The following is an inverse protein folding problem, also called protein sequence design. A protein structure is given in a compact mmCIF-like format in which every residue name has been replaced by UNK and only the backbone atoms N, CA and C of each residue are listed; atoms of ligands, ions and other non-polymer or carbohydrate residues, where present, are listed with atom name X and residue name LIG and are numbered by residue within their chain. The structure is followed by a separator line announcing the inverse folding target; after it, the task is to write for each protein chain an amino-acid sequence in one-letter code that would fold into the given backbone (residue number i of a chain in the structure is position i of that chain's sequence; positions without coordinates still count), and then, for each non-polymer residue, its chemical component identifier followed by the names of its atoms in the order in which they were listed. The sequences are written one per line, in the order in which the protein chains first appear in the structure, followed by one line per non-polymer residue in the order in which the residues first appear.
data_IF_753823977409
#
_entry.id   IF_753823977409
#
_cell.length_a   1.000
_cell.length_b   1.000
_cell.length_c   1.000
_cell.angle_alpha   90.00
_cell.angle_beta   90.00
_cell.angle_gamma   90.00
#
_symmetry.space_group_name_H-M   'P 1'
#
loop_
_entity.id
_entity.type
_entity.pdbx_description
1 polymer ?
#
# COMPACT_ATOMS: atom_id res chain seq x y z
N UNK A 1 29.13 -7.44 -25.03
CA UNK A 1 29.45 -7.66 -23.05
C UNK A 1 29.04 -8.80 -22.36
N UNK A 2 30.14 -9.83 -21.77
CA UNK A 2 29.90 -10.69 -21.32
C UNK A 2 29.09 -10.17 -19.78
N UNK A 3 28.20 -11.16 -19.26
CA UNK A 3 27.73 -10.71 -18.14
C UNK A 3 27.93 -10.52 -16.89
N UNK A 4 29.36 -10.89 -16.79
CA UNK A 4 29.92 -10.00 -15.30
C UNK A 4 30.62 -8.97 -15.23
N UNK A 5 30.85 -8.22 -16.83
CA UNK A 5 31.89 -6.84 -16.36
C UNK A 5 30.68 -5.88 -15.98
N UNK A 6 29.17 -5.94 -16.24
CA UNK A 6 28.62 -5.00 -16.70
C UNK A 6 27.52 -4.77 -14.99
N UNK A 7 28.21 -5.86 -14.13
CA UNK A 7 27.74 -6.01 -12.80
C UNK A 7 28.97 -5.42 -11.68
N UNK A 8 30.44 -5.53 -12.60
CA UNK A 8 31.62 -4.34 -11.93
C UNK A 8 31.40 -3.19 -11.92
N UNK A 9 31.17 -2.92 -12.95
CA UNK A 9 31.56 -1.71 -13.77
C UNK A 9 30.08 -0.97 -13.23
N UNK A 10 28.97 -1.50 -12.80
CA UNK A 10 27.83 -1.07 -12.38
C UNK A 10 28.01 -0.76 -10.95
N UNK A 11 29.22 -1.57 -9.94
CA UNK A 11 28.85 -1.49 -8.75
C UNK A 11 29.89 -0.02 -8.73
N UNK A 12 30.88 0.04 -9.56
CA UNK A 12 31.84 0.75 -9.59
C UNK A 12 31.30 2.21 -9.57
N UNK A 13 30.58 2.51 -10.44
CA UNK A 13 30.00 3.87 -10.94
C UNK A 13 29.10 4.18 -9.67
N UNK A 14 27.81 3.30 -9.90
CA UNK A 14 26.89 3.48 -8.82
C UNK A 14 27.25 3.82 -6.84
N UNK A 15 28.19 2.37 -6.72
CA UNK A 15 28.93 2.58 -5.74
C UNK A 15 29.63 3.92 -5.39
N UNK A 16 30.46 4.65 -6.17
CA UNK A 16 31.59 5.38 -5.62
C UNK A 16 31.57 6.88 -6.71
N UNK A 17 31.03 6.76 -7.80
CA UNK A 17 30.62 7.65 -8.54
C UNK A 17 29.20 8.72 -7.76
N UNK A 18 28.25 8.34 -7.62
CA UNK A 18 27.30 8.34 -7.45
C UNK A 18 26.61 8.51 -6.06
N UNK A 19 27.54 7.98 -5.19
CA UNK A 19 27.50 8.03 -3.75
C UNK A 19 26.84 8.90 -3.20
N UNK A 20 26.87 10.24 -3.53
CA UNK A 20 26.14 11.32 -3.07
C UNK A 20 24.72 11.62 -3.84
N UNK A 21 24.36 10.91 -4.74
CA UNK A 21 23.32 11.36 -5.11
C UNK A 21 22.19 10.98 -4.47
N UNK A 22 21.12 11.70 -4.43
CA UNK A 22 19.78 10.98 -3.48
C UNK A 22 18.56 10.50 -4.55
N UNK A 23 18.98 10.98 -5.92
CA UNK A 23 18.31 9.99 -6.65
C UNK A 23 19.01 9.38 -7.87
N UNK A 24 18.88 8.13 -8.51
CA UNK A 24 19.72 7.87 -9.68
C UNK A 24 18.67 7.71 -10.94
N UNK A 25 19.07 8.03 -12.14
CA UNK A 25 17.98 8.13 -13.16
C UNK A 25 18.54 7.26 -14.11
N UNK A 26 18.08 6.19 -14.74
CA UNK A 26 18.27 5.41 -15.65
C UNK A 26 17.56 5.81 -17.08
N UNK A 27 18.39 6.27 -18.01
CA UNK A 27 17.57 6.08 -19.35
C UNK A 27 18.15 4.49 -20.22
N UNK A 28 16.80 3.85 -20.31
CA UNK A 28 16.89 2.37 -21.10
C UNK A 28 16.48 2.60 -22.32
N UNK A 29 17.35 1.93 -23.11
CA UNK A 29 17.39 2.02 -24.81
C UNK A 29 16.35 1.01 -24.98
N UNK A 30 15.76 0.32 -24.41
CA UNK A 30 14.16 -0.36 -25.18
C UNK A 30 13.58 -1.47 -23.63
N UNK A 31 12.42 -1.67 -23.99
CA UNK A 31 11.96 -2.26 -22.67
C UNK A 31 12.27 -3.95 -22.53
N UNK A 32 13.98 -3.89 -22.23
CA UNK A 32 14.39 -5.19 -21.81
C UNK A 32 14.03 -5.51 -20.32
N UNK A 33 13.21 -6.45 -20.27
CA UNK A 33 12.09 -7.02 -18.65
C UNK A 33 13.77 -7.56 -18.30
N UNK A 34 14.53 -8.17 -18.73
CA UNK A 34 15.55 -9.11 -17.63
C UNK A 34 16.59 -7.94 -17.56
N UNK A 35 16.47 -7.04 -18.09
CA UNK A 35 17.57 -6.08 -17.70
C UNK A 35 17.28 -5.36 -16.64
N UNK A 36 15.95 -4.49 -17.31
CA UNK A 36 14.89 -3.67 -16.04
C UNK A 36 15.18 -4.60 -14.77
N UNK A 37 14.84 -6.05 -14.48
CA UNK A 37 14.66 -6.43 -13.22
C UNK A 37 16.14 -6.75 -12.59
N UNK A 38 17.58 -7.12 -13.26
CA UNK A 38 18.83 -6.84 -12.72
C UNK A 38 19.14 -5.62 -12.54
N UNK A 39 18.66 -4.67 -13.03
CA UNK A 39 19.26 -3.35 -12.53
C UNK A 39 18.14 -3.23 -10.93
N UNK A 40 17.36 -3.28 -10.94
CA UNK A 40 16.76 -3.16 -10.09
C UNK A 40 16.93 -4.19 -8.80
N UNK A 41 17.45 -5.24 -8.98
CA UNK A 41 17.96 -6.37 -8.06
C UNK A 41 18.93 -5.41 -7.32
N UNK A 42 19.83 -4.90 -8.15
CA UNK A 42 20.90 -4.53 -7.90
C UNK A 42 21.27 -3.17 -7.09
N UNK A 43 20.25 -2.40 -7.50
CA UNK A 43 20.05 -0.93 -6.94
C UNK A 43 19.50 -1.08 -5.55
N UNK A 44 18.44 -2.37 -5.50
CA UNK A 44 17.80 -2.47 -4.23
C UNK A 44 17.96 -3.34 -3.16
N UNK A 45 19.06 -4.05 -3.29
CA UNK A 45 19.64 -5.32 -2.56
C UNK A 45 20.94 -4.61 -1.93
N UNK A 46 21.70 -4.40 -2.66
CA UNK A 46 23.09 -4.17 -2.70
C UNK A 46 23.30 -2.54 -1.82
N UNK A 47 22.68 -1.47 -2.31
CA UNK A 47 22.66 -0.34 -2.26
C UNK A 47 21.54 0.47 -2.15
N UNK A 48 20.61 0.59 -1.10
CA UNK A 48 19.81 1.24 -1.07
C UNK A 48 19.18 2.49 -1.86
N UNK A 49 19.39 2.72 -2.86
CA UNK A 49 19.10 4.55 -2.60
C UNK A 49 18.15 4.64 -4.10
N UNK A 50 17.36 5.56 -3.83
CA UNK A 50 15.78 5.88 -5.13
C UNK A 50 16.50 5.83 -6.55
N UNK A 51 15.73 4.58 -6.97
CA UNK A 51 16.25 4.89 -8.56
C UNK A 51 15.40 5.14 -9.36
N UNK A 52 15.14 6.02 -10.50
CA UNK A 52 13.96 5.95 -11.56
C UNK A 52 14.31 5.23 -12.93
N UNK A 53 13.39 4.72 -13.88
CA UNK A 53 14.17 4.72 -14.94
C UNK A 53 12.98 5.04 -16.11
N UNK A 54 13.52 5.65 -17.31
CA UNK A 54 12.66 5.96 -18.51
C UNK A 54 13.02 4.89 -19.61
N UNK A 55 12.39 4.96 -20.68
CA UNK A 55 12.86 4.73 -21.85
C UNK A 55 13.21 5.96 -22.61
N UNK A 56 14.84 5.63 -23.56
CA UNK A 56 15.18 6.17 -24.19
C UNK A 56 14.31 7.32 -24.95
N UNK A 57 13.44 6.49 -25.75
CA UNK A 57 12.70 6.97 -26.48
C UNK A 57 11.43 8.46 -26.39
N UNK A 58 10.96 8.06 -24.91
CA UNK A 58 10.90 8.79 -24.09
C UNK A 58 11.29 9.98 -23.46
N UNK A 59 12.48 10.17 -23.60
CA UNK A 59 14.05 10.89 -22.90
C UNK A 59 14.20 11.62 -24.16
N UNK A 60 14.34 11.63 -25.51
CA UNK A 60 14.28 12.04 -26.35
C UNK A 60 13.38 13.09 -27.07
N UNK A 61 11.96 12.40 -26.57
CA UNK A 61 10.53 13.10 -27.05
C UNK A 61 10.07 14.19 -25.80
N UNK A 62 10.37 15.43 -25.99
CA UNK A 62 9.41 16.01 -24.58
C UNK A 62 8.14 16.11 -24.99
N UNK A 63 7.80 14.85 -24.27
CA UNK A 63 6.16 14.57 -23.79
C UNK A 63 5.83 15.25 -22.49
N UNK A 64 5.39 16.17 -22.30
CA UNK A 64 5.38 16.97 -20.79
C UNK A 64 4.30 16.03 -19.97
N UNK A 65 3.19 14.88 -20.69
CA UNK A 65 2.58 14.04 -19.62
C UNK A 65 3.42 13.14 -19.04
N UNK A 66 4.15 12.02 -19.80
CA UNK A 66 5.28 11.35 -19.38
C UNK A 66 6.17 12.08 -18.51
N UNK A 67 6.81 13.41 -18.94
CA UNK A 67 7.62 13.92 -17.86
C UNK A 67 7.18 14.34 -16.51
N UNK A 68 5.93 14.59 -16.48
CA UNK A 68 5.03 15.29 -15.34
C UNK A 68 5.17 13.85 -14.38
N UNK A 69 4.63 12.78 -14.87
CA UNK A 69 4.21 11.47 -14.27
C UNK A 69 6.27 10.85 -13.65
N UNK A 70 6.65 11.12 -14.40
CA UNK A 70 8.21 10.88 -14.08
C UNK A 70 8.91 11.46 -13.03
N UNK A 71 8.79 12.71 -13.00
CA UNK A 71 8.74 13.69 -11.83
C UNK A 71 7.89 13.28 -10.33
N UNK A 72 6.68 13.08 -10.69
CA UNK A 72 6.02 12.58 -9.51
C UNK A 72 6.63 11.04 -9.51
N UNK A 73 6.65 10.46 -9.62
CA UNK A 73 7.50 9.29 -9.47
C UNK A 73 9.01 9.34 -8.45
N UNK A 74 9.65 10.36 -9.00
CA UNK A 74 10.61 11.28 -8.63
C UNK A 74 10.65 11.28 -7.34
N UNK A 75 9.55 12.66 -6.76
CA UNK A 75 8.89 13.19 -5.96
C UNK A 75 9.44 11.89 -4.56
N UNK A 76 7.80 10.98 -5.06
CA UNK A 76 7.72 10.20 -4.19
C UNK A 76 8.80 9.44 -3.60
N UNK A 77 9.78 9.37 -4.41
CA UNK A 77 10.95 8.11 -3.61
C UNK A 77 11.48 8.81 -2.90
N UNK A 78 11.61 9.43 -3.23
CA UNK A 78 12.33 10.69 -2.58
C UNK A 78 11.86 11.21 -1.03
N UNK A 79 10.88 10.72 -0.70
CA UNK A 79 9.91 10.80 0.45
C UNK A 79 8.76 12.15 0.15
N UNK A 80 9.25 12.79 -0.40
CA UNK A 80 8.17 13.68 -1.13
C UNK A 80 6.85 13.79 -1.05
N UNK A 81 5.84 14.45 -1.04
CA UNK A 81 4.43 14.54 -1.16
C UNK A 81 3.98 15.12 -2.16
N UNK A 82 2.85 14.67 -3.20
CA UNK A 82 2.94 15.38 -4.43
C UNK A 82 0.80 16.01 -4.26
N UNK A 83 0.00 15.20 -3.29
CA UNK A 83 -1.32 15.72 -2.89
C UNK A 83 -1.27 14.86 -1.97
N UNK A 84 -2.67 15.66 -0.91
CA UNK A 84 -2.96 14.83 0.16
C UNK A 84 -4.44 15.12 0.07
N UNK A 85 -5.28 13.94 0.91
CA UNK A 85 -7.01 14.60 1.08
C UNK A 85 -6.99 15.12 2.15
N UNK A 86 -7.87 16.15 2.22
CA UNK A 86 -8.25 16.95 3.66
C UNK A 86 -8.48 15.93 4.91
N UNK A 87 -7.82 15.97 5.81
CA UNK A 87 -8.25 15.38 6.94
C UNK A 87 -10.13 15.26 7.31
N UNK A 88 -10.47 14.41 7.61
CA UNK A 88 -11.74 14.26 8.21
C UNK A 88 -11.94 14.55 9.36
N UNK A 89 -13.52 15.28 9.60
CA UNK A 89 -13.56 16.35 10.71
C UNK A 89 -13.58 15.28 12.13
N UNK A 90 -14.28 13.78 11.91
CA UNK A 90 -14.28 12.83 12.69
C UNK A 90 -12.66 12.38 13.49
N UNK A 91 -12.09 12.59 12.75
CA UNK A 91 -10.21 12.46 12.82
C UNK A 91 -9.58 12.95 13.95
N UNK A 92 -10.35 14.97 14.10
CA UNK A 92 -10.35 15.86 15.05
C UNK A 92 -10.29 16.94 14.11
N UNK A 93 -11.44 17.99 14.61
CA UNK A 93 -10.97 19.71 14.10
C UNK A 93 -9.99 20.34 14.94
N UNK A 94 -9.40 20.58 14.34
CA UNK A 94 -8.83 22.06 14.51
C UNK A 94 -7.12 21.65 13.68
N UNK A 95 -7.13 22.63 12.20
CA UNK A 95 -6.35 23.21 11.06
C UNK A 95 -4.93 23.51 11.75
N UNK A 96 -4.54 23.43 12.86
CA UNK A 96 -3.05 24.59 13.65
C UNK A 96 -2.78 23.37 14.89
N UNK A 97 -3.20 22.42 15.30
CA UNK A 97 -3.34 21.66 16.83
C UNK A 97 -3.26 20.24 16.98
N UNK A 98 -4.01 19.66 15.83
CA UNK A 98 -4.85 18.30 16.16
C UNK A 98 -3.44 17.56 15.05
N UNK A 99 -2.06 17.60 15.26
CA UNK A 99 -0.72 16.82 14.85
C UNK A 99 -0.06 15.84 15.72
N UNK A 100 -0.15 16.71 16.95
CA UNK A 100 0.87 16.15 18.38
C UNK A 100 0.24 14.98 19.18
N UNK A 101 -1.09 15.83 19.68
CA UNK A 101 -1.58 15.12 21.62
C UNK A 101 -2.77 13.92 20.83
N UNK A 102 -3.64 14.03 19.66
CA UNK A 102 -4.51 13.33 19.40
C UNK A 102 -3.70 12.18 18.49
N UNK A 103 -2.84 11.96 18.43
CA UNK A 103 -1.86 10.51 17.79
C UNK A 103 -2.03 10.15 16.29
N UNK A 104 -2.85 10.94 16.12
CA UNK A 104 -3.55 10.34 14.26
C UNK A 104 -3.91 9.90 14.01
N UNK A 105 -3.94 9.04 12.76
CA UNK A 105 -4.31 7.78 12.09
C UNK A 105 -3.09 7.18 11.36
N UNK A 106 -3.04 5.83 11.79
CA UNK A 106 -2.08 4.51 10.37
C UNK A 106 -2.92 3.65 10.12
N UNK A 107 -2.73 3.75 8.58
CA UNK A 107 -3.45 2.31 7.65
C UNK A 107 -2.25 1.75 7.05
N UNK A 108 -2.70 0.22 7.56
CA UNK A 108 -1.77 -1.14 7.49
C UNK A 108 -2.03 -1.29 6.39
N UNK A 109 -1.74 -2.35 5.60
CA UNK A 109 -2.08 -3.24 4.48
C UNK A 109 -1.40 -4.10 4.53
N UNK A 110 -1.81 -5.64 4.19
CA UNK A 110 -0.98 -6.85 4.51
C UNK A 110 -1.61 -7.72 3.07
N UNK A 111 -0.67 -7.92 2.36
CA UNK A 111 -0.75 -9.09 1.02
C UNK A 111 0.29 -10.05 1.18
N UNK A 112 -0.45 -10.92 0.71
CA UNK A 112 0.51 -12.35 0.73
C UNK A 112 0.39 -13.11 -0.52
N UNK A 113 1.19 -12.66 -1.42
CA UNK A 113 1.92 -13.43 -3.20
C UNK A 113 2.02 -14.52 -2.77
N UNK A 114 1.55 -15.60 -4.06
CA UNK A 114 2.06 -16.57 -4.03
C UNK A 114 2.71 -17.23 -5.28
N UNK A 115 4.22 -17.02 -5.17
CA UNK A 115 4.14 -17.37 -6.93
C UNK A 115 4.32 -18.86 -7.21
N UNK A 116 3.63 -18.91 -8.63
CA UNK A 116 3.77 -20.26 -9.42
C UNK A 116 5.85 -20.24 -9.63
N UNK A 117 6.43 -20.83 -10.14
CA UNK A 117 6.41 -21.99 -9.13
C UNK A 117 6.77 -22.46 -8.16
N UNK A 118 7.08 -21.53 -7.51
CA UNK A 118 7.95 -21.37 -6.11
C UNK A 118 6.82 -22.37 -4.44
N UNK A 119 7.42 -23.24 -4.10
CA UNK A 119 6.75 -23.15 -2.85
C UNK A 119 6.44 -21.80 -1.97
N UNK A 120 6.93 -21.13 -2.07
CA UNK A 120 7.06 -20.44 -0.59
C UNK A 120 6.23 -19.12 -1.42
N UNK A 121 5.63 -18.34 -0.03
CA UNK A 121 4.95 -16.92 -0.13
C UNK A 121 5.78 -16.05 0.04
N UNK A 122 5.43 -14.33 0.10
CA UNK A 122 6.17 -13.79 0.42
C UNK A 122 4.65 -12.43 1.19
N UNK A 123 4.91 -12.10 2.28
CA UNK A 123 3.97 -11.51 2.83
C UNK A 123 4.99 -9.71 2.70
N UNK A 124 3.75 -8.94 1.86
CA UNK A 124 3.85 -7.40 2.48
C UNK A 124 3.17 -6.81 3.28
N UNK A 125 4.08 -6.14 4.08
CA UNK A 125 3.16 -5.42 5.20
C UNK A 125 3.73 -3.82 4.49
N UNK A 126 2.60 -2.56 4.26
CA UNK A 126 2.95 -1.54 4.13
C UNK A 126 1.83 -0.43 5.50
N UNK A 127 2.87 0.56 5.57
CA UNK A 127 1.77 1.39 6.89
C UNK A 127 2.13 2.69 6.55
N UNK A 128 1.10 3.49 6.87
CA UNK A 128 1.46 4.73 6.73
C UNK A 128 1.89 5.30 7.91
N UNK A 129 3.07 6.92 7.92
CA UNK A 129 3.73 7.23 9.12
C UNK A 129 3.43 8.77 8.96
N UNK A 130 2.83 9.10 8.51
CA UNK A 130 2.73 10.48 7.80
C UNK A 130 1.26 10.90 8.36
N UNK A 131 0.77 12.14 8.81
CA UNK A 131 -0.63 12.51 9.17
C UNK A 131 -1.72 12.90 7.77
N UNK A 132 -1.23 12.72 6.47
CA UNK A 132 -1.78 12.99 5.16
C UNK A 132 -2.01 11.45 4.73
N UNK A 133 -1.35 10.27 5.15
CA UNK A 133 -1.39 9.27 4.83
C UNK A 133 -0.36 9.07 3.40
N UNK A 134 0.48 9.74 2.82
CA UNK A 134 0.96 9.52 1.58
C UNK A 134 2.09 9.23 2.27
N UNK A 135 3.07 8.85 3.26
CA UNK A 135 4.85 8.49 3.20
C UNK A 135 4.26 6.78 3.54
N UNK A 136 4.64 5.84 2.94
CA UNK A 136 4.77 4.30 3.95
C UNK A 136 5.72 3.78 4.11
N UNK A 137 5.79 3.05 5.26
CA UNK A 137 6.88 2.06 5.52
C UNK A 137 6.66 1.00 5.16
N UNK A 138 8.00 0.27 4.84
CA UNK A 138 7.47 -0.84 3.80
C UNK A 138 8.45 -2.13 4.15
N UNK A 139 7.82 -3.55 4.33
CA UNK A 139 8.00 -4.74 4.81
C UNK A 139 8.04 -5.93 4.30
N UNK A 140 8.79 -6.66 3.84
CA UNK A 140 7.99 -7.98 3.21
C UNK A 140 9.53 -9.03 4.44
N UNK A 141 8.62 -10.48 3.77
CA UNK A 141 9.28 -11.42 4.34
C UNK A 141 8.98 -12.85 3.61
N UNK A 142 9.28 -13.44 3.65
CA UNK A 142 9.44 -14.76 2.96
C UNK A 142 9.06 -16.16 3.22
N UNK A 143 7.60 -16.69 3.08
CA UNK A 143 7.29 -17.56 4.02
C UNK A 143 7.71 -19.28 3.27
N UNK A 144 8.22 -20.17 4.53
CA UNK A 144 8.05 -21.38 4.35
C UNK A 144 7.54 -21.93 3.57
N UNK A 145 6.19 -22.26 3.83
CA UNK A 145 4.82 -22.16 3.36
C UNK A 145 3.47 -21.62 2.53
N UNK A 146 2.92 -21.99 1.31
CA UNK A 146 2.12 -21.52 0.74
C UNK A 146 0.72 -21.11 1.87
N UNK A 147 1.25 -20.84 2.81
CA UNK A 147 -0.38 -20.29 3.82
C UNK A 147 -0.79 -18.97 3.11
N UNK A 148 -2.24 -18.66 3.08
CA UNK A 148 -2.57 -17.24 2.80
C UNK A 148 -2.66 -16.39 4.30
N UNK A 149 -2.79 -17.11 5.25
CA UNK A 149 -2.77 -16.53 6.84
C UNK A 149 -1.37 -16.82 7.33
N UNK A 150 -1.09 -15.26 7.39
CA UNK A 150 -0.10 -15.19 8.41
C UNK A 150 0.14 -15.13 10.10
N UNK A 151 0.63 -16.94 10.40
CA UNK A 151 0.07 -17.15 11.26
C UNK A 151 0.93 -16.81 12.76
N UNK A 152 2.55 -16.18 12.08
CA UNK A 152 3.31 -16.00 12.93
C UNK A 152 3.77 -14.78 12.22
N UNK A 153 5.02 -14.05 13.37
CA UNK A 153 5.76 -12.78 13.15
C UNK A 153 4.53 -11.67 12.50
N UNK A 154 3.41 -11.55 12.55
CA UNK A 154 2.43 -10.48 12.52
C UNK A 154 2.73 -9.47 13.16
N UNK A 155 2.97 -9.91 14.37
CA UNK A 155 3.46 -8.50 15.24
C UNK A 155 4.70 -8.13 15.28
N UNK A 156 6.24 -8.91 15.00
CA UNK A 156 7.14 -8.00 14.25
C UNK A 156 6.83 -7.03 13.44
N UNK A 157 5.64 -7.25 12.33
CA UNK A 157 5.13 -6.06 11.06
C UNK A 157 5.18 -5.02 11.85
N UNK A 158 3.77 -5.37 12.98
CA UNK A 158 3.20 -4.50 13.67
C UNK A 158 4.00 -3.39 14.26
N UNK A 159 4.71 -4.44 15.00
CA UNK A 159 6.44 -3.18 15.74
C UNK A 159 6.85 -2.62 14.91
N UNK A 160 7.32 -3.22 13.53
CA UNK A 160 7.98 -2.20 12.69
C UNK A 160 7.52 -0.83 12.19
N UNK A 161 6.20 -1.24 12.22
CA UNK A 161 5.17 0.09 11.89
C UNK A 161 5.19 0.92 12.33
N UNK A 162 4.38 0.58 13.81
CA UNK A 162 4.43 1.72 15.17
C UNK A 162 5.98 2.36 15.13
N UNK A 163 7.02 1.43 15.59
CA UNK A 163 8.28 2.20 15.40
C UNK A 163 8.13 3.60 14.64
N UNK A 164 8.19 3.13 12.94
CA UNK A 164 8.13 4.01 12.28
C UNK A 164 6.96 4.94 12.70
N UNK A 165 6.13 5.02 12.59
CA UNK A 165 5.34 5.99 13.10
C UNK A 165 5.85 6.64 14.24
N UNK A 166 6.04 5.98 15.19
CA UNK A 166 6.77 6.64 16.60
C UNK A 166 7.53 7.81 16.37
N UNK A 167 8.49 7.17 15.94
CA UNK A 167 10.12 7.91 14.52
C UNK A 167 9.86 8.98 14.34
N UNK A 168 8.67 9.05 13.67
CA UNK A 168 8.27 9.95 12.22
C UNK A 168 7.71 11.30 13.01
N UNK A 169 6.73 10.90 14.20
CA UNK A 169 5.94 11.67 14.87
C UNK A 169 6.24 11.97 16.16
N UNK A 170 7.20 12.25 16.56
CA UNK A 170 7.85 12.79 17.34
C UNK A 170 7.79 11.90 18.56
N UNK A 171 7.66 10.76 18.76
CA UNK A 171 7.31 9.68 19.90
C UNK A 171 5.47 9.53 20.18
N UNK A 172 4.59 9.58 19.24
CA UNK A 172 3.67 9.57 19.33
C UNK A 172 3.19 8.50 18.73
N UNK A 173 2.15 7.61 19.26
CA UNK A 173 1.52 6.62 18.42
C UNK A 173 0.65 6.87 18.26
N UNK A 174 -0.01 6.19 17.06
CA UNK A 174 -1.63 6.49 16.08
C UNK A 174 -2.95 6.30 17.14
N UNK A 175 -3.53 7.08 17.32
CA UNK A 175 -4.90 6.80 17.60
C UNK A 175 -5.69 6.52 17.03
N UNK A 176 -5.44 6.08 15.43
CA UNK A 176 -6.48 5.23 14.86
C UNK A 176 -5.97 4.35 14.21
N UNK A 177 -5.87 3.20 14.03
CA UNK A 177 -5.13 2.07 13.59
C UNK A 177 -5.99 1.09 12.22
N UNK A 178 -6.47 1.60 10.86
CA UNK A 178 -6.68 0.59 10.03
C UNK A 178 -6.08 -0.18 9.47
N UNK A 179 -6.46 -1.41 9.57
CA UNK A 179 -5.54 -2.82 8.81
C UNK A 179 -6.46 -3.36 7.53
N UNK A 180 -6.05 -3.20 6.40
CA UNK A 180 -6.69 -3.62 5.34
C UNK A 180 -6.02 -5.25 4.96
N UNK A 181 -6.22 -6.12 5.25
CA UNK A 181 -6.09 -7.29 4.72
C UNK A 181 -6.66 -8.20 3.64
N UNK A 182 -5.81 -7.80 2.25
CA UNK A 182 -6.02 -8.13 0.99
C UNK A 182 -5.97 -9.51 0.26
N UNK A 183 -6.95 -10.46 -0.39
CA UNK A 183 -6.51 -11.47 -0.90
C UNK A 183 -7.08 -12.80 0.27
N UNK A 184 -8.15 -12.44 0.71
CA UNK A 184 -9.07 -13.59 1.86
C UNK A 184 -10.06 -14.43 1.69
N UNK A 185 -9.96 -15.29 0.96
CA UNK A 185 -11.78 -15.93 1.05
C UNK A 185 -12.63 -15.83 2.13
N UNK A 186 -13.91 -15.91 2.05
CA UNK A 186 -14.65 -16.29 2.89
C UNK A 186 -14.43 -17.48 3.96
N UNK A 187 -13.98 -18.38 3.69
CA UNK A 187 -13.77 -19.33 4.57
C UNK A 187 -12.46 -19.19 5.55
N UNK A 188 -11.46 -18.10 4.88
CA UNK A 188 -10.20 -18.07 6.19
C UNK A 188 -10.53 -16.66 7.36
N UNK A 189 -12.05 -16.32 7.04
CA UNK A 189 -11.82 -14.96 7.79
C UNK A 189 -11.30 -15.36 9.28
N UNK A 190 -12.60 -16.46 10.13
CA UNK A 190 -12.05 -16.68 11.38
C UNK A 190 -11.09 -17.01 11.56
N UNK A 191 -9.78 -17.65 10.99
CA UNK A 191 -8.82 -17.87 10.65
C UNK A 191 -8.01 -16.09 10.90
N UNK A 192 -8.41 -15.66 9.61
CA UNK A 192 -7.72 -13.78 9.95
C UNK A 192 -8.02 -13.08 11.05
N UNK A 193 -9.03 -13.25 11.89
CA UNK A 193 -9.16 -13.09 13.39
C UNK A 193 -8.39 -13.56 14.06
N UNK A 194 -8.20 -15.49 14.19
CA UNK A 194 -7.58 -16.29 15.17
C UNK A 194 -6.06 -16.22 15.56
N UNK A 195 -5.40 -15.44 14.27
CA UNK A 195 -4.13 -15.08 13.82
C UNK A 195 -3.57 -13.94 13.93
N UNK A 196 -4.01 -13.03 13.24
CA UNK A 196 -3.66 -11.66 12.80
C UNK A 196 -4.40 -10.63 13.17
N UNK A 197 -5.22 -10.38 13.65
CA UNK A 197 -6.10 -9.89 14.06
C UNK A 197 -5.59 -9.77 15.72
N UNK A 198 -5.83 -11.30 16.08
CA UNK A 198 -5.04 -11.30 17.48
C UNK A 198 -3.58 -10.33 17.72
N UNK A 199 -2.52 -11.39 16.64
CA UNK A 199 -1.05 -10.75 16.84
C UNK A 199 -1.38 -8.82 17.10
N UNK A 200 -2.08 -8.34 16.05
CA UNK A 200 -2.13 -6.82 16.07
C UNK A 200 -2.74 -5.96 17.32
N UNK A 201 -3.33 -6.63 17.50
CA UNK A 201 -4.09 -6.33 19.02
C UNK A 201 -2.96 -6.37 20.10
N UNK A 202 -2.53 -7.59 20.38
CA UNK A 202 -1.72 -7.80 21.37
C UNK A 202 -0.32 -7.18 21.32
N UNK A 203 0.21 -6.70 19.63
CA UNK A 203 1.17 -5.94 19.74
C UNK A 203 0.84 -4.42 19.98
N UNK A 204 -0.39 -3.64 19.88
CA UNK A 204 -0.83 -2.61 20.06
C UNK A 204 -1.03 -2.79 21.98
N UNK A 205 -1.73 -3.44 22.17
CA UNK A 205 -1.37 -3.72 24.01
C UNK A 205 -0.15 -3.77 24.72
N UNK A 206 0.83 -4.46 23.58
CA UNK A 206 2.31 -3.98 24.23
C UNK A 206 3.18 -2.66 24.08
N UNK A 207 2.52 -1.95 23.77
CA UNK A 207 3.29 -0.76 23.72
C UNK A 207 2.82 -0.10 25.08
N UNK A 208 1.63 -0.31 26.23
CA UNK A 208 1.51 0.53 27.58
C UNK A 208 2.85 0.21 28.02
N UNK A 209 3.01 1.56 28.60
CA UNK A 209 3.83 1.88 29.85
C UNK A 209 3.61 1.94 31.14
N UNK A 210 4.53 2.29 32.15
CA UNK A 210 3.46 2.79 33.60
C UNK A 210 2.75 3.50 33.94
N UNK A 211 3.04 4.24 32.70
CA UNK A 211 1.99 5.47 32.90
C UNK A 211 0.80 5.69 32.07
N UNK A 212 1.11 4.86 30.46
CA UNK A 212 0.51 5.20 28.86
C UNK A 212 -0.38 3.80 28.89
N UNK A 213 -1.59 3.51 29.16
CA UNK A 213 -2.19 2.88 28.84
C UNK A 213 -2.70 2.85 27.15
N UNK A 214 -1.95 2.42 26.37
CA UNK A 214 -2.01 2.53 24.71
C UNK A 214 -3.38 1.78 23.89
N UNK A 215 -4.46 2.25 23.70
CA UNK A 215 -5.91 1.51 23.25
C UNK A 215 -6.15 2.25 21.91
N UNK A 216 -5.59 1.98 21.12
CA UNK A 216 -5.90 3.00 19.91
C UNK A 216 -8.07 2.74 19.16
N UNK A 217 -8.27 3.68 18.82
CA UNK A 217 -9.17 3.10 18.05
C UNK A 217 -9.24 2.06 16.49
N UNK A 218 -9.72 1.36 16.55
CA UNK A 218 -8.75 0.45 15.58
C UNK A 218 -9.95 -0.54 14.61
N UNK A 219 -9.72 -1.57 13.63
CA UNK A 219 -10.72 -1.56 12.26
C UNK A 219 -10.01 -2.81 11.57
N UNK A 220 -10.24 -3.73 11.61
CA UNK A 220 -9.62 -4.72 11.14
C UNK A 220 -10.80 -4.88 9.76
N UNK A 221 -10.00 -4.91 8.27
CA UNK A 221 -11.21 -5.01 7.05
C UNK A 221 -10.16 -6.08 6.22
N UNK A 222 -11.43 -7.12 5.90
CA UNK A 222 -10.80 -7.75 4.55
C UNK A 222 -11.14 -7.19 3.51
N UNK A 223 -10.08 -7.77 1.89
CA UNK A 223 -10.20 -6.30 0.91
C UNK A 223 -10.69 -7.45 0.27
N UNK A 224 -11.57 -7.95 -0.55
CA UNK A 224 -12.01 -9.31 -1.53
C UNK A 224 -12.24 -8.19 -3.17
N UNK A 225 -11.23 -8.33 -3.92
CA UNK A 225 -11.01 -7.67 -5.36
C UNK A 225 -11.63 -8.43 -6.49
N UNK A 226 -11.66 -9.59 -6.13
CA UNK A 226 -11.93 -10.79 -7.44
C UNK A 226 -13.41 -10.79 -7.28
N UNK A 227 -14.72 -10.16 -6.78
CA UNK A 227 -15.68 -10.26 -6.87
C UNK A 227 -16.36 -10.21 -8.65
N UNK A 228 -17.64 -11.28 -8.40
CA UNK A 228 -18.19 -10.78 -9.64
C UNK A 228 -19.33 -10.51 -9.70
N UNK A 229 -19.65 -9.60 -9.02
CA UNK A 229 -20.72 -8.29 -8.88
C UNK A 229 -20.46 -7.48 -9.61
N UNK A 230 -21.77 -7.26 -10.57
CA UNK A 230 -21.12 -5.86 -11.44
C UNK A 230 -22.48 -5.05 -10.96
N UNK A 231 -21.94 -3.95 -11.09
CA UNK A 231 -23.00 -2.38 -11.27
C UNK A 231 -23.26 -2.05 -12.31
N UNK A 232 -24.81 -1.34 -12.16
CA UNK A 232 -24.88 -0.51 -13.29
C UNK A 232 -26.03 0.70 -12.86
N UNK A 233 -26.04 2.20 -13.25
CA UNK A 233 -26.97 2.46 -13.21
C UNK A 233 -28.57 2.17 -13.80
N UNK A 234 -29.22 2.51 -12.85
CA UNK A 234 -31.25 2.26 -13.09
C UNK A 234 -30.97 2.56 -14.06
N UNK A 235 -31.08 3.82 -14.19
CA UNK A 235 -32.24 5.13 -15.02
C UNK A 235 -31.92 5.20 -16.65
N UNK A 236 -30.71 4.57 -16.86
CA UNK A 236 -29.92 4.41 -18.52
C UNK A 236 -31.00 3.38 -19.22
N UNK A 237 -31.03 3.65 -20.64
CA UNK A 237 -31.52 2.58 -21.38
C UNK A 237 -30.40 1.73 -21.63
N UNK A 238 -28.97 2.50 -21.37
CA UNK A 238 -27.61 1.93 -21.96
C UNK A 238 -27.24 1.40 -20.79
N UNK A 239 -26.65 0.15 -20.45
CA UNK A 239 -25.96 -0.03 -19.42
C UNK A 239 -24.97 0.60 -19.16
N UNK A 240 -24.62 1.73 -18.30
CA UNK A 240 -23.23 2.17 -17.79
C UNK A 240 -22.96 1.92 -16.49
N UNK A 241 -21.58 1.99 -16.15
CA UNK A 241 -21.39 2.12 -15.10
C UNK A 241 -21.34 2.57 -14.02
N UNK A 242 -21.95 2.73 -12.66
CA UNK A 242 -21.95 3.66 -11.00
C UNK A 242 -20.85 4.35 -11.93
N UNK A 243 -20.81 6.13 -10.92
CA UNK A 243 -20.28 6.18 -10.82
C UNK A 243 -18.99 6.50 -9.94
N UNK A 244 -17.72 6.99 -9.99
CA UNK A 244 -16.84 6.95 -8.82
C UNK A 244 -17.16 7.76 -7.53
N UNK A 245 -16.55 6.07 -6.35
CA UNK A 245 -16.78 6.43 -5.19
C UNK A 245 -18.52 5.76 -4.64
N UNK A 246 -19.10 5.31 -5.65
CA UNK A 246 -20.46 4.15 -5.91
C UNK A 246 -20.27 3.24 -4.39
N UNK A 247 -21.06 2.92 -3.22
CA UNK A 247 -20.81 2.43 -2.40
C UNK A 247 -22.05 1.56 -2.97
N UNK A 248 -22.29 0.14 -2.30
CA UNK A 248 -23.28 -0.60 -2.58
C UNK A 248 -23.01 -1.52 -0.98
N UNK A 249 -24.13 -0.80 0.09
CA UNK A 249 -23.64 -1.69 1.86
C UNK A 249 -24.76 -1.95 2.32
N UNK A 250 -26.25 -2.39 1.32
CA UNK A 250 -27.47 -2.94 1.48
C UNK A 250 -27.94 -4.04 0.50
N UNK A 251 -28.72 -4.63 0.82
CA UNK A 251 -29.45 -5.85 0.44
C UNK A 251 -28.56 -7.01 -0.24
N UNK A 252 -27.85 -6.82 -0.92
CA UNK A 252 -26.65 -7.51 -1.73
C UNK A 252 -25.30 -7.97 -0.63
N UNK A 253 -25.54 -7.40 0.73
CA UNK A 253 -24.54 -7.31 1.86
C UNK A 253 -24.49 -8.79 2.32
N UNK A 254 -23.88 -9.02 3.25
CA UNK A 254 -24.04 -9.99 4.34
C UNK A 254 -24.78 -9.70 5.59
N UNK A 255 -25.74 -10.38 5.61
CA UNK A 255 -26.66 -10.05 7.06
C UNK A 255 -25.80 -10.18 8.37
N UNK A 256 -24.59 -11.41 8.36
CA UNK A 256 -24.01 -11.71 9.52
C UNK A 256 -23.23 -10.38 10.00
N UNK A 257 -22.57 -10.30 9.14
CA UNK A 257 -21.11 -9.20 9.02
C UNK A 257 -21.19 -7.52 8.21
N UNK A 258 -20.56 -6.51 9.10
CA UNK A 258 -20.43 -5.59 8.03
C UNK A 258 -20.16 -5.46 6.74
N UNK A 259 -19.96 -5.74 5.67
CA UNK A 259 -19.22 -5.55 4.54
C UNK A 259 -20.17 -4.69 3.32
N UNK A 260 -19.69 -4.19 2.54
CA UNK A 260 -19.56 -3.19 1.38
C UNK A 260 -19.07 -3.16 0.08
N UNK A 261 -19.52 -2.60 -0.84
CA UNK A 261 -18.88 -2.48 -2.41
C UNK A 261 -18.72 -1.46 -2.50
N UNK A 262 -17.45 -1.21 -2.68
CA UNK A 262 -17.18 0.57 -3.63
C UNK A 262 -16.44 0.04 -4.72
N UNK A 263 -17.26 0.85 -5.62
CA UNK A 263 -16.84 1.44 -6.88
C UNK A 263 -15.93 2.54 -6.71
N UNK A 264 -14.20 2.77 -6.40
CA UNK A 264 -13.97 4.14 -6.46
C UNK A 264 -13.20 4.46 -7.67
N UNK A 265 -13.10 4.36 -8.71
CA UNK A 265 -12.37 4.48 -10.03
C UNK A 265 -13.40 4.24 -11.20
N UNK A 266 -13.17 5.60 -12.19
CA UNK A 266 -14.09 5.56 -13.57
C UNK A 266 -13.06 4.64 -14.56
N UNK A 267 -13.84 3.86 -15.44
CA UNK A 267 -13.18 3.16 -16.41
C UNK A 267 -13.67 3.03 -17.85
N UNK A 268 -12.79 2.70 -18.53
CA UNK A 268 -13.36 3.03 -19.96
C UNK A 268 -14.63 2.60 -20.03
N UNK A 269 -15.32 3.35 -21.06
CA UNK A 269 -16.96 2.67 -21.10
C UNK A 269 -17.18 2.12 -22.00
N UNK A 270 -16.25 1.25 -22.80
CA UNK A 270 -16.48 -0.01 -23.44
C UNK A 270 -16.23 -1.16 -21.86
N UNK A 271 -16.20 -0.59 -20.80
CA UNK A 271 -15.32 -1.94 -20.14
C UNK A 271 -16.18 -1.80 -18.66
N UNK A 272 -16.34 -2.84 -17.96
CA UNK A 272 -17.16 -2.72 -16.75
C UNK A 272 -16.56 -2.64 -15.62
N UNK A 273 -17.30 -1.39 -14.61
CA UNK A 273 -16.62 -1.37 -13.24
C UNK A 273 -16.66 -3.05 -12.45
N UNK A 274 -15.33 -3.05 -11.99
CA UNK A 274 -15.72 -4.68 -10.89
C UNK A 274 -15.22 -4.04 -9.73
N UNK A 275 -16.35 -3.73 -8.93
CA UNK A 275 -16.28 -3.55 -7.29
C UNK A 275 -15.32 -4.33 -6.64
N UNK A 276 -14.65 -3.52 -5.61
CA UNK A 276 -14.08 -4.24 -4.27
C UNK A 276 -15.09 -4.16 -3.35
N UNK A 277 -14.96 -5.55 -2.92
CA UNK A 277 -15.75 -5.96 -1.28
C UNK A 277 -14.93 -5.83 -0.03
N UNK A 278 -15.56 -4.82 1.44
CA UNK A 278 -15.04 -4.61 2.24
C UNK A 278 -15.68 -5.25 3.21
N UNK A 279 -15.31 -6.09 4.17
CA UNK A 279 -15.51 -6.79 4.96
C UNK A 279 -14.75 -6.57 6.16
N UNK A 280 -15.80 -5.91 7.30
CA UNK A 280 -15.63 -5.07 8.86
C UNK A 280 -15.33 -6.43 9.36
N UNK A 281 -14.81 -7.39 9.57
CA UNK A 281 -14.77 -8.23 10.81
C UNK A 281 -14.29 -8.01 12.52
N UNK A 282 -13.61 -6.80 12.50
CA UNK A 282 -13.36 -6.16 13.68
C UNK A 282 -13.30 -4.40 13.51
N UNK A 283 -14.15 -3.96 14.31
CA UNK A 283 -14.54 -2.42 14.36
C UNK A 283 -15.01 -1.80 16.13
N UNK A 284 -13.85 -1.43 16.43
CA UNK A 284 -13.82 -0.73 17.53
C UNK A 284 -13.25 1.23 17.44
N UNK A 285 -13.14 1.64 16.57
CA UNK A 285 -13.10 3.09 15.49
C UNK A 285 -14.68 3.91 16.30
N UNK A 286 -15.88 3.49 16.66
CA UNK A 286 -16.67 3.99 17.31
C UNK A 286 -17.29 5.01 15.73
N UNK A 287 -16.87 4.82 14.63
CA UNK A 287 -16.89 5.70 13.50
C UNK A 287 -18.98 4.92 12.92
N UNK A 288 -19.24 6.10 12.16
CA UNK A 288 -20.74 5.35 11.02
C UNK A 288 -20.15 4.44 10.10
N UNK A 289 -21.02 4.03 9.71
CA UNK A 289 -20.97 3.34 8.14
C UNK A 289 -20.27 4.15 6.76
N UNK A 290 -21.02 5.13 6.68
CA UNK A 290 -20.63 6.09 5.81
C UNK A 290 -19.68 6.72 6.12
N UNK A 291 -19.15 7.36 7.23
CA UNK A 291 -17.72 7.33 7.79
C UNK A 291 -16.59 6.52 7.73
N UNK A 292 -16.63 5.26 7.70
CA UNK A 292 -15.39 4.21 7.15
C UNK A 292 -15.42 3.84 6.14
N UNK A 293 -16.55 4.37 4.83
CA UNK A 293 -16.97 3.90 3.73
C UNK A 293 -16.12 5.19 2.90
N UNK A 294 -16.63 6.48 3.41
CA UNK A 294 -15.86 7.45 2.77
C UNK A 294 -14.58 8.07 3.18
N UNK A 295 -13.25 7.36 4.62
CA UNK A 295 -12.35 7.20 4.60
C UNK A 295 -11.80 6.31 3.78
N UNK A 296 -12.43 5.46 3.33
CA UNK A 296 -11.77 4.39 2.31
C UNK A 296 -11.75 4.71 0.93
N UNK A 297 -12.61 5.15 0.51
CA UNK A 297 -13.10 5.73 -0.86
C UNK A 297 -11.90 6.93 -0.86
N UNK A 298 -11.56 7.65 0.01
CA UNK A 298 -10.29 8.96 -0.05
C UNK A 298 -9.12 8.36 -0.13
N UNK A 299 -8.48 6.90 0.36
CA UNK A 299 -7.21 6.04 0.40
C UNK A 299 -7.08 6.41 -1.44
N UNK A 300 -8.21 5.81 -2.39
CA UNK A 300 -8.44 5.86 -3.60
C UNK A 300 -7.80 6.85 -4.24
N UNK A 301 -7.29 8.30 -3.85
CA UNK A 301 -7.50 9.45 -4.56
C UNK A 301 -5.91 10.06 -4.13
N UNK A 302 -5.15 9.36 -2.97
CA UNK A 302 -3.97 10.09 -2.58
C UNK A 302 -2.65 9.34 -3.58
N UNK A 303 -2.94 8.65 -4.42
CA UNK A 303 -2.11 7.61 -5.55
C UNK A 303 -1.31 8.39 -6.17
N UNK A 304 0.19 9.58 -5.88
CA UNK A 304 0.61 10.07 -6.68
C UNK A 304 0.81 9.72 -8.11
N UNK A 305 1.43 8.71 -8.70
CA UNK A 305 1.07 8.00 -10.43
C UNK A 305 -0.04 8.34 -11.37
N UNK A 306 -1.10 8.76 -10.34
CA UNK A 306 -2.62 8.93 -11.16
C UNK A 306 -3.15 10.38 -11.17
N UNK A 307 -3.80 10.93 -12.16
CA UNK A 307 -4.77 12.02 -11.76
C UNK A 307 -5.97 11.55 -11.42
N UNK A 308 -6.29 11.00 -10.39
CA UNK A 308 -8.05 10.79 -10.37
C UNK A 308 -7.72 9.65 -9.44
N UNK A 309 -8.92 8.71 -8.81
CA UNK A 309 -9.14 7.34 -8.21
C UNK A 309 -8.16 6.56 -8.58
N UNK A 310 -7.80 5.76 -8.12
CA UNK A 310 -7.62 4.03 -7.82
C UNK A 310 -8.56 3.14 -8.15
N UNK A 311 -8.62 1.96 -7.89
CA UNK A 311 -9.11 1.17 -7.89
C UNK A 311 -9.60 0.06 -6.54
N UNK A 312 -8.37 0.44 -5.74
CA UNK A 312 -8.78 0.03 -4.50
C UNK A 312 -7.79 1.23 -3.46
N UNK A 313 -7.75 1.22 -2.04
CA UNK A 313 -7.12 1.91 -1.58
C UNK A 313 -5.88 2.20 -1.67
N UNK A 314 -5.03 3.01 -1.74
CA UNK A 314 -3.48 3.23 -1.49
C UNK A 314 -2.74 2.49 -1.17
N UNK A 315 -3.25 2.06 0.20
CA UNK A 315 -2.29 0.89 1.45
C UNK A 315 -2.71 -0.17 0.33
N UNK A 316 -3.63 -0.67 0.19
CA UNK A 316 -3.65 -2.18 -0.31
C UNK A 316 -2.96 -1.98 -1.49
N UNK A 317 -2.93 -1.02 -2.59
CA UNK A 317 -2.41 -1.05 -4.28
C UNK A 317 -0.90 -1.33 -3.79
N UNK A 318 -0.34 -0.74 -2.95
CA UNK A 318 1.48 -0.68 -2.23
C UNK A 318 1.65 -1.54 -1.80
N UNK A 319 0.85 -2.54 -1.07
CA UNK A 319 1.33 -3.81 -0.50
C UNK A 319 1.10 -4.62 -1.87
N UNK A 320 0.24 -4.76 -2.75
CA UNK A 320 -0.02 -5.98 -3.55
C UNK A 320 1.30 -5.31 -4.20
N UNK A 321 1.42 -4.41 -5.20
CA UNK A 321 3.16 -4.07 -5.84
C UNK A 321 4.12 -4.45 -5.11
N UNK A 322 4.00 -4.24 -3.70
CA UNK A 322 5.47 -4.67 -3.01
C UNK A 322 5.71 -6.08 -3.18
N UNK A 323 4.96 -6.91 -3.09
CA UNK A 323 4.64 -8.59 -2.67
C UNK A 323 5.11 -8.96 -3.90
N UNK A 324 4.49 -8.70 -4.94
CA UNK A 324 4.48 -8.98 -6.54
C UNK A 324 6.04 -8.58 -7.01
N UNK A 325 6.95 -7.29 -6.93
CA UNK A 325 8.05 -7.20 -6.89
C UNK A 325 9.04 -7.97 -6.16
N UNK A 326 9.14 -8.14 -4.89
CA UNK A 326 9.42 -8.51 -4.32
C UNK A 326 9.87 -10.37 -4.10
N UNK A 327 8.41 -11.15 -5.07
CA UNK A 327 8.41 -12.51 -5.89
C UNK A 327 9.44 -12.13 -7.12
N UNK A 328 9.35 -11.36 -8.07
CA UNK A 328 9.41 -11.31 -9.72
C UNK A 328 10.73 -10.56 -10.14
N UNK A 329 11.09 -9.54 -8.75
CA UNK A 329 12.57 -8.34 -9.24
C UNK A 329 12.89 -9.20 -8.19
N UNK A 330 12.79 -9.12 -6.76
CA UNK A 330 14.25 -9.10 -5.46
C UNK A 330 13.66 -10.79 -5.30
N UNK A 331 13.83 -11.81 -6.04
CA UNK A 331 13.50 -13.34 -6.33
C UNK A 331 13.27 -13.79 -4.52
N UNK A 332 12.36 -12.89 -3.77
CA UNK A 332 11.94 -13.44 -2.69
C UNK A 332 13.57 -12.86 -1.58
N UNK A 333 14.17 -12.11 -2.10
CA UNK A 333 15.26 -11.69 -0.79
C UNK A 333 14.54 -10.62 -0.39
N UNK A 334 14.31 -10.46 1.15
CA UNK A 334 13.78 -9.51 1.85
C UNK A 334 14.88 -8.02 1.31
N UNK A 335 14.64 -7.37 0.88
CA UNK A 335 15.08 -5.90 0.57
C UNK A 335 15.43 -5.18 1.96
N UNK A 336 16.77 -4.68 2.65
CA UNK A 336 16.16 -3.72 3.24
C UNK A 336 15.45 -2.50 2.75
N UNK A 337 14.62 -2.40 2.49
CA UNK A 337 14.17 -0.87 1.73
C UNK A 337 14.16 -0.01 2.76
N UNK A 338 14.63 1.23 2.39
CA UNK A 338 14.59 2.67 3.27
C UNK A 338 13.12 2.91 2.95
N UNK A 339 13.06 3.67 4.33
CA UNK A 339 11.29 3.74 5.12
C UNK A 339 10.82 4.78 3.85
N UNK A 340 11.32 4.90 2.75
CA UNK A 340 10.97 5.94 1.71
C UNK A 340 9.79 5.06 0.49
N UNK A 341 9.00 5.68 0.14
CA UNK A 341 7.65 4.85 -0.98
C UNK A 341 8.61 4.38 -2.12
N UNK A 342 8.92 3.45 -2.38
CA UNK A 342 9.89 3.13 -3.39
C UNK A 342 8.78 2.60 -4.48
N UNK A 343 8.01 1.71 -3.76
CA UNK A 343 7.24 0.57 -5.01
C UNK A 343 5.91 1.75 -5.76
N UNK A 344 6.98 2.84 -6.65
CA UNK A 344 5.62 3.56 -7.61
C UNK A 344 5.91 3.56 -8.67
#
# INVERSE_FOLDING_TARGET
MRGNDFADEFEKKFGQEYKNAQIVLFVLPDRDEVRYRKLKYLTETWRTRPTQAILGKNFAQVNMSVLTGLWMQMVQKMGGICWAVPPYEWSGKDKAKSSLEDGGIMCISVNVSRSSPRKEGTVALVSSYNHELTLYHQRTKRMEQRKEIVEKDFDVFVQEALEQYKSYNSGYLPSFVFCYRDGLGDSMLENAIKMEYRQLTDKMKAQDTQTLKYRPRHAFIVVDKKTNHRFFEAQQSNRRNPPPGTVVDKEIVSDALYDFFLIPQDVHQDTTSVPSRFIVLKDHTNLTQAQLEDFTNSLCYIYCNYFGSIASPLPIHMAHKLSMHTQEVLQGQVAKLLNTTFYI
#
